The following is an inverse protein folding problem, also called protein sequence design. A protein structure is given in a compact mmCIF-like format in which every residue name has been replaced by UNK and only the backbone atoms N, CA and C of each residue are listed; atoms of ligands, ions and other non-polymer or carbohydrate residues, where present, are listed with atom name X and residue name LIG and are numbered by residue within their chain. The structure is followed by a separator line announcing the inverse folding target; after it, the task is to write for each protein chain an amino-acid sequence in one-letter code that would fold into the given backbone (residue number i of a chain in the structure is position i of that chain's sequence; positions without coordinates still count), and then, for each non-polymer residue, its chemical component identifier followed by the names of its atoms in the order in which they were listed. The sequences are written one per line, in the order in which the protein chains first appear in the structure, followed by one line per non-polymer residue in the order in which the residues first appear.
data_IF_296781575120
#
_entry.id   IF_296781575120
#
_cell.length_a   1.000
_cell.length_b   1.000
_cell.length_c   1.000
_cell.angle_alpha   90.00
_cell.angle_beta   90.00
_cell.angle_gamma   90.00
#
_symmetry.space_group_name_H-M   'P 1'
#
loop_
_entity.id
_entity.type
_entity.pdbx_description
1 polymer ?
#
# COMPACT_ATOMS: atom_id res chain seq x y z
N UNK A 1 -15.79 8.23 0.65
CA UNK A 1 -15.30 9.37 0.80
C UNK A 1 -15.17 9.85 -0.50
N UNK A 2 -16.13 10.94 -1.02
CA UNK A 2 -15.83 11.93 -2.39
C UNK A 2 -14.31 13.04 -1.95
N UNK A 3 -13.70 12.59 -3.35
CA UNK A 3 -12.21 13.43 -2.77
C UNK A 3 -12.67 14.90 -2.44
N UNK A 4 -12.27 15.56 -0.77
CA UNK A 4 -12.86 17.12 -0.60
C UNK A 4 -11.97 17.51 -1.86
N UNK A 5 -13.29 18.55 -2.27
CA UNK A 5 -12.78 19.74 -2.87
C UNK A 5 -11.93 20.65 -2.29
N UNK A 6 -10.95 21.16 -2.70
CA UNK A 6 -9.95 22.19 -2.63
C UNK A 6 -8.63 21.36 -1.17
N UNK A 7 -7.91 20.49 -2.18
CA UNK A 7 -7.04 19.58 -1.55
C UNK A 7 -5.49 20.19 -1.89
N UNK A 8 -5.26 20.83 -0.77
CA UNK A 8 -4.04 21.54 -0.72
C UNK A 8 -2.79 20.38 -0.93
N UNK A 9 -1.62 20.91 -1.77
CA UNK A 9 -0.51 19.76 -1.19
C UNK A 9 0.26 20.56 -0.23
N UNK A 10 0.93 19.73 0.94
CA UNK A 10 1.41 20.28 2.21
C UNK A 10 3.06 20.68 1.39
N UNK A 11 3.46 21.75 2.81
CA UNK A 11 4.66 21.87 2.10
C UNK A 11 5.94 21.17 1.97
N UNK A 12 5.80 20.22 3.38
CA UNK A 12 6.43 19.21 3.30
C UNK A 12 5.57 17.84 4.29
N UNK A 13 6.78 16.82 3.99
CA UNK A 13 5.87 15.91 5.11
C UNK A 13 5.95 14.44 3.47
N UNK A 14 4.83 13.52 4.04
CA UNK A 14 4.57 12.31 3.28
C UNK A 14 2.91 12.72 2.83
N UNK A 15 2.93 12.27 1.81
CA UNK A 15 2.06 12.45 0.93
C UNK A 15 1.49 10.37 0.56
N UNK A 16 1.00 10.03 1.51
CA UNK A 16 0.17 8.29 0.96
C UNK A 16 -0.77 8.57 -0.15
N UNK A 17 -0.52 8.00 -1.26
CA UNK A 17 -1.67 7.25 -2.60
C UNK A 17 -2.18 6.16 -2.17
N UNK A 18 -3.28 6.57 -0.90
CA UNK A 18 -4.46 5.39 -0.51
C UNK A 18 -5.55 5.03 -1.40
N UNK A 19 -4.84 5.31 -2.98
CA UNK A 19 -6.09 4.75 -3.84
C UNK A 19 -5.52 3.43 -4.69
N UNK A 20 -6.97 2.28 -5.12
CA UNK A 20 -6.26 1.27 -6.25
C UNK A 20 -5.40 1.75 -7.23
N UNK A 21 -4.60 -0.09 -7.15
CA UNK A 21 -3.09 0.20 -8.09
C UNK A 21 -3.32 0.64 -9.41
N UNK A 22 -4.53 0.69 -9.57
CA UNK A 22 -4.43 1.09 -11.78
C UNK A 22 -4.79 2.43 -11.35
N UNK A 23 -4.52 3.08 -10.60
CA UNK A 23 -5.05 4.62 -10.63
C UNK A 23 -3.51 5.65 -9.70
N UNK A 24 -2.93 4.89 -9.24
CA UNK A 24 -1.39 4.73 -8.38
C UNK A 24 -0.73 5.75 -9.91
N UNK A 25 -0.39 5.47 -10.56
CA UNK A 25 0.15 6.49 -11.95
C UNK A 25 -0.53 7.33 -12.36
N UNK A 26 -2.12 7.29 -12.46
CA UNK A 26 -2.64 8.78 -12.77
C UNK A 26 -2.54 9.15 -12.06
N UNK A 27 -2.75 9.43 -10.38
CA UNK A 27 -2.72 10.52 -9.32
C UNK A 27 -1.06 11.07 -9.28
N UNK A 28 -0.25 9.81 -9.46
CA UNK A 28 1.13 10.47 -9.53
C UNK A 28 1.62 11.65 -10.87
N UNK A 29 0.64 11.49 -11.61
CA UNK A 29 0.48 12.73 -12.84
C UNK A 29 -0.16 13.82 -12.90
N UNK A 30 -1.60 13.64 -12.10
CA UNK A 30 -1.90 14.29 -11.78
C UNK A 30 -1.62 15.65 -10.41
N UNK A 31 -0.72 15.00 -9.53
CA UNK A 31 -0.22 15.51 -8.63
C UNK A 31 1.24 16.58 -9.09
N UNK A 32 1.99 15.94 -10.21
CA UNK A 32 3.21 15.93 -10.89
C UNK A 32 2.48 17.85 -11.11
N UNK A 33 1.52 17.71 -11.86
CA UNK A 33 0.80 19.55 -12.75
C UNK A 33 0.51 20.45 -11.19
N UNK A 34 0.35 19.29 -10.08
CA UNK A 34 0.39 20.59 -9.11
C UNK A 34 1.51 21.15 -8.79
N UNK A 35 2.74 21.01 -9.48
CA UNK A 35 3.84 21.11 -9.22
C UNK A 35 4.33 20.99 -7.58
N UNK A 36 4.75 20.43 -6.93
CA UNK A 36 4.50 19.62 -5.59
C UNK A 36 6.06 20.59 -4.74
N UNK A 37 5.94 20.84 -3.83
CA UNK A 37 7.41 21.31 -3.11
C UNK A 37 8.41 19.87 -3.13
N UNK A 38 9.88 20.40 -3.62
CA UNK A 38 10.47 19.06 -3.57
C UNK A 38 10.83 18.21 -2.33
N UNK A 39 11.01 19.08 -1.03
CA UNK A 39 10.78 18.43 0.04
C UNK A 39 9.48 17.87 0.34
N UNK A 40 8.57 17.55 -0.42
CA UNK A 40 7.46 16.41 -0.63
C UNK A 40 7.42 15.20 -0.33
N UNK A 41 7.50 14.11 0.38
CA UNK A 41 7.58 12.57 -0.23
C UNK A 41 6.66 12.34 -0.66
N UNK A 42 6.58 11.27 -1.50
CA UNK A 42 5.15 10.96 -1.81
C UNK A 42 5.06 9.10 -2.05
N UNK A 43 4.12 8.60 -1.72
CA UNK A 43 4.02 7.19 -1.07
C UNK A 43 2.85 6.49 -1.88
N UNK A 44 3.37 5.23 -2.26
CA UNK A 44 1.92 4.55 -3.14
C UNK A 44 2.26 3.87 -1.40
N UNK A 45 0.74 2.90 -1.73
CA UNK A 45 0.39 1.64 -0.52
C UNK A 45 0.52 0.32 -1.23
N UNK A 46 0.54 0.24 -2.58
CA UNK A 46 0.37 -1.03 -3.43
C UNK A 46 1.43 -1.99 -3.43
N UNK A 47 1.11 -3.58 -2.96
CA UNK A 47 2.00 -4.11 -2.57
C UNK A 47 2.64 -5.26 -4.30
N UNK A 48 2.15 -4.54 -5.57
CA UNK A 48 2.06 -4.59 -6.91
C UNK A 48 3.57 -4.26 -7.32
N UNK A 49 3.12 -2.69 -7.48
CA UNK A 49 3.94 -1.93 -7.85
C UNK A 49 5.48 -1.11 -7.69
N UNK A 50 6.11 -1.21 -8.23
CA UNK A 50 7.40 -0.33 -7.49
C UNK A 50 6.94 0.86 -7.83
N UNK A 51 8.40 1.99 -7.77
CA UNK A 51 8.38 3.14 -7.81
C UNK A 51 8.42 3.96 -8.78
N UNK A 52 8.35 3.12 -10.13
CA UNK A 52 7.93 3.57 -11.48
C UNK A 52 6.99 3.78 -11.48
N UNK A 53 5.82 3.52 -11.31
CA UNK A 53 4.69 4.01 -10.73
C UNK A 53 4.68 5.39 -10.57
N UNK A 54 5.19 5.66 -9.72
CA UNK A 54 5.85 7.51 -9.55
C UNK A 54 6.22 8.08 -10.35
N UNK A 55 6.84 7.53 -11.52
CA UNK A 55 8.16 8.16 -12.18
C UNK A 55 7.17 9.75 -12.55
N UNK A 56 6.00 10.42 -13.09
CA UNK A 56 5.94 11.69 -12.96
C UNK A 56 6.49 12.52 -12.24
N UNK A 57 6.90 11.98 -10.95
CA UNK A 57 7.09 12.81 -9.53
C UNK A 57 9.03 12.68 -9.19
N UNK A 58 10.01 12.60 -10.49
CA UNK A 58 11.35 12.35 -10.33
C UNK A 58 11.85 13.37 -9.42
N UNK A 59 11.08 14.67 -9.61
CA UNK A 59 11.85 15.52 -8.76
C UNK A 59 11.62 15.42 -6.96
N UNK A 60 10.94 14.68 -6.75
CA UNK A 60 10.18 14.40 -5.31
C UNK A 60 10.71 13.29 -4.83
N UNK A 61 10.97 12.47 -3.16
CA UNK A 61 11.74 11.53 -2.78
C UNK A 61 10.33 10.69 -2.89
N UNK A 62 10.41 9.38 -3.76
CA UNK A 62 9.38 8.42 -4.00
C UNK A 62 9.49 7.22 -2.86
N UNK A 63 8.38 6.75 -2.42
CA UNK A 63 8.50 5.43 -1.71
C UNK A 63 7.45 4.62 -2.03
N UNK A 64 7.01 3.37 -1.76
CA UNK A 64 6.30 2.47 -1.45
C UNK A 64 6.26 2.04 0.45
N UNK A 65 5.18 1.85 1.02
CA UNK A 65 4.55 1.58 2.59
C UNK A 65 3.36 0.31 2.30
N UNK A 66 3.35 -0.72 2.18
CA UNK A 66 2.76 -1.95 1.71
C UNK A 66 2.58 -2.48 3.29
N UNK A 67 1.43 -2.53 3.76
CA UNK A 67 1.13 -3.35 5.08
C UNK A 67 1.03 -4.44 4.56
N UNK A 68 1.39 -5.91 4.85
CA UNK A 68 1.38 -7.11 4.46
C UNK A 68 0.04 -7.35 5.42
N UNK A 69 -1.65 -7.01 4.95
CA UNK A 69 -2.11 -6.89 5.59
C UNK A 69 -3.48 -6.84 5.08
N UNK A 70 -4.83 -8.04 5.41
CA UNK A 70 -6.03 -7.55 4.76
C UNK A 70 -6.73 -6.36 5.59
N UNK A 71 -7.34 -5.37 4.73
CA UNK A 71 -7.99 -4.36 5.54
C UNK A 71 -9.55 -4.62 4.37
N UNK A 72 -10.20 -5.09 4.40
CA UNK A 72 -11.64 -4.93 3.74
C UNK A 72 -12.60 -3.83 3.78
N UNK A 73 -12.15 -3.49 5.53
CA UNK A 73 -12.76 -2.35 5.81
C UNK A 73 -11.88 -1.38 6.97
N UNK A 74 -12.58 -0.26 7.07
CA UNK A 74 -11.79 0.02 8.48
C UNK A 74 -11.67 -0.77 9.17
N UNK A 75 -10.28 -0.49 10.46
CA UNK A 75 -9.98 -1.72 11.28
C UNK A 75 -9.78 -0.76 11.89
N UNK A 76 -9.35 -1.24 13.29
CA UNK A 76 -9.01 -0.70 15.02
C UNK A 76 -7.31 -0.35 14.49
N UNK A 77 -6.80 0.38 15.03
CA UNK A 77 -5.21 0.74 15.03
C UNK A 77 -4.34 -0.18 15.20
N UNK A 78 -4.54 -0.77 16.25
CA UNK A 78 -4.08 -2.66 16.50
C UNK A 78 -3.90 -3.49 15.46
N UNK A 79 -4.67 -3.44 14.32
CA UNK A 79 -4.69 -4.50 13.45
C UNK A 79 -3.10 -4.00 12.54
N UNK A 80 -2.41 -3.16 12.30
CA UNK A 80 -1.03 -2.86 12.45
C UNK A 80 0.33 -3.55 13.65
N UNK A 81 -0.15 -4.40 14.58
CA UNK A 81 0.40 -4.48 15.49
C UNK A 81 1.20 -5.74 15.00
N UNK A 82 2.45 -5.84 15.15
CA UNK A 82 3.36 -7.34 14.65
C UNK A 82 3.39 -7.75 12.97
N UNK A 83 2.28 -6.69 12.28
CA UNK A 83 2.44 -7.06 11.10
C UNK A 83 3.89 -6.94 10.02
N UNK A 84 4.32 -7.32 9.21
CA UNK A 84 5.22 -6.76 8.29
C UNK A 84 4.85 -5.87 7.33
N UNK A 85 5.50 -4.96 7.19
CA UNK A 85 4.85 -3.30 6.13
C UNK A 85 6.73 -3.74 5.28
N UNK A 86 6.13 -3.46 3.76
CA UNK A 86 6.92 -3.78 2.85
C UNK A 86 7.35 -2.30 2.17
N UNK A 87 8.42 -1.71 2.51
CA UNK A 87 8.65 -0.59 2.09
C UNK A 87 10.30 -0.37 0.94
N UNK A 88 9.67 0.98 0.40
CA UNK A 88 11.27 0.93 -0.41
C UNK A 88 11.11 2.41 -0.62
N UNK A 89 12.44 2.97 -0.81
CA UNK A 89 12.58 4.44 -0.89
C UNK A 89 13.37 4.84 -2.22
N UNK A 90 13.27 5.98 -2.57
CA UNK A 90 14.69 6.34 -3.72
C UNK A 90 15.45 7.07 -2.97
N UNK A 91 15.43 7.43 -1.42
CA UNK A 91 16.51 8.18 -1.13
C UNK A 91 16.63 7.68 0.17
N UNK A 92 17.45 7.45 0.82
CA UNK A 92 18.05 6.80 2.14
C UNK A 92 17.35 7.57 3.59
N UNK A 93 17.03 9.12 3.29
CA UNK A 93 16.49 9.47 4.14
C UNK A 93 14.81 9.17 3.87
N UNK A 94 14.08 8.98 3.13
CA UNK A 94 12.62 8.86 3.22
C UNK A 94 12.86 7.04 3.88
N UNK A 95 13.64 6.23 3.30
CA UNK A 95 13.69 5.26 3.58
C UNK A 95 13.38 4.82 5.29
N UNK A 96 14.40 5.71 6.32
CA UNK A 96 14.62 6.11 7.33
C UNK A 96 13.46 6.15 8.22
N UNK A 97 12.86 7.19 7.19
CA UNK A 97 11.44 7.72 7.75
C UNK A 97 10.50 6.48 7.95
N UNK A 98 10.29 6.15 6.62
CA UNK A 98 9.83 5.11 6.88
C UNK A 98 9.17 3.78 7.42
N UNK A 99 10.69 3.43 7.76
CA UNK A 99 10.84 2.50 8.56
C UNK A 99 10.66 2.74 10.13
N UNK A 100 10.78 3.97 10.39
CA UNK A 100 10.32 4.68 11.93
C UNK A 100 8.98 4.78 11.94
N UNK A 101 8.29 4.97 10.76
CA UNK A 101 6.66 4.98 10.51
C UNK A 101 6.23 3.58 10.81
N UNK A 102 6.55 2.73 10.24
CA UNK A 102 6.29 1.40 10.67
C UNK A 102 6.15 0.88 12.04
N UNK A 103 7.72 1.30 12.28
CA UNK A 103 7.85 0.58 13.84
C UNK A 103 7.02 1.71 14.54
N UNK A 104 6.60 2.98 14.69
CA UNK A 104 5.57 3.20 15.04
C UNK A 104 4.57 3.36 15.60
N UNK A 105 4.09 2.38 14.50
CA UNK A 105 2.74 2.13 14.43
C UNK A 105 2.61 0.22 14.76
N UNK A 106 3.68 -0.23 15.44
CA UNK A 106 3.74 -1.03 16.07
C UNK A 106 4.02 -2.61 14.80
N UNK A 107 4.40 -1.97 13.86
CA UNK A 107 4.73 -3.07 12.31
C UNK A 107 6.07 -3.38 12.26
N UNK A 108 6.84 -3.86 11.85
CA UNK A 108 8.02 -4.78 12.01
C UNK A 108 8.18 -4.55 9.78
N UNK A 109 8.80 -3.27 9.89
CA UNK A 109 9.19 -2.72 8.53
C UNK A 109 10.23 -3.81 7.91
N UNK A 110 10.14 -4.48 6.77
CA UNK A 110 11.26 -4.85 5.74
C UNK A 110 11.29 -4.59 4.37
N UNK A 111 12.72 -4.29 3.93
CA UNK A 111 12.82 -3.51 2.59
C UNK A 111 12.24 -4.63 1.51
N UNK A 112 11.59 -4.21 0.53
CA UNK A 112 10.87 -5.22 -0.77
C UNK A 112 11.58 -3.94 -1.99
N UNK A 113 12.44 -4.31 -2.42
CA UNK A 113 12.61 -3.34 -3.69
C UNK A 113 11.90 -4.38 -4.90
N UNK A 114 12.55 -3.37 -6.14
CA UNK A 114 11.92 -3.78 -7.37
C UNK A 114 12.17 -5.32 -7.73
N UNK A 115 12.96 -5.77 -7.62
CA UNK A 115 13.63 -7.32 -7.80
C UNK A 115 13.05 -8.42 -7.11
N UNK A 116 12.52 -7.67 -6.23
CA UNK A 116 12.04 -8.81 -4.94
C UNK A 116 10.47 -8.83 -4.92
N UNK A 117 9.60 -7.24 -5.73
CA UNK A 117 8.35 -7.15 -5.54
C UNK A 117 7.70 -8.38 -5.87
N UNK A 118 7.97 -9.01 -7.29
CA UNK A 118 6.91 -9.51 -7.80
C UNK A 118 6.85 -11.08 -6.84
N UNK A 119 7.84 -11.85 -6.73
CA UNK A 119 7.70 -12.48 -5.30
C UNK A 119 6.73 -12.44 -4.09
N UNK A 120 7.72 -11.25 -3.60
CA UNK A 120 6.56 -10.66 -2.63
C UNK A 120 5.26 -10.79 -2.57
N UNK A 121 4.94 -9.98 -4.00
CA UNK A 121 3.39 -9.59 -4.14
C UNK A 121 2.75 -11.47 -4.20
N UNK A 122 3.34 -12.19 -4.74
CA UNK A 122 2.44 -13.23 -5.56
C UNK A 122 2.60 -13.84 -4.17
N UNK A 123 3.86 -14.21 -3.21
CA UNK A 123 3.52 -14.72 -1.76
C UNK A 123 2.06 -14.01 -1.18
N UNK A 124 2.13 -12.95 -0.98
CA UNK A 124 0.94 -12.09 -0.58
C UNK A 124 -0.64 -12.73 -0.93
N UNK A 125 -0.81 -12.40 -2.62
CA UNK A 125 -2.00 -13.42 -2.95
C UNK A 125 -2.19 -14.42 -2.33
N UNK A 126 -1.01 -15.81 -2.14
CA UNK A 126 -1.17 -16.88 -2.46
C UNK A 126 -1.76 -17.05 -0.34
N UNK A 127 -0.56 -16.43 0.08
CA UNK A 127 -1.49 -16.27 1.64
C UNK A 127 -2.72 -15.67 2.34
N UNK A 128 -3.16 -14.53 1.36
CA UNK A 128 -4.36 -13.89 1.50
C UNK A 128 -5.50 -14.48 0.75
N UNK A 129 -5.49 -13.84 -0.40
CA UNK A 129 -6.60 -13.84 -1.49
C UNK A 129 -6.52 -15.38 -2.34
N UNK A 130 -6.03 -16.05 -2.16
CA UNK A 130 -6.23 -17.52 -2.80
C UNK A 130 -7.05 -18.12 -1.47
N UNK A 131 -6.58 -17.92 -0.49
CA UNK A 131 -6.78 -18.96 0.97
C UNK A 131 -8.68 -18.97 0.98
N UNK A 132 -8.78 -16.83 0.80
CA UNK A 132 -10.13 -16.73 1.03
C UNK A 132 -11.14 -17.19 -0.15
N UNK A 133 -10.64 -16.96 -1.21
CA UNK A 133 -11.18 -18.16 -2.56
C UNK A 133 -11.45 -19.57 -2.59
N UNK A 134 -10.88 -19.83 -1.89
CA UNK A 134 -10.37 -21.74 -1.46
C UNK A 134 -11.75 -21.96 -0.08
N UNK A 135 -11.76 -20.94 0.76
CA UNK A 135 -12.73 -21.15 1.71
C UNK A 135 -14.04 -20.76 1.48
N UNK A 136 -14.31 -19.86 0.50
CA UNK A 136 -15.77 -19.83 -0.21
C UNK A 136 -15.78 -20.79 -1.32
N UNK A 137 -15.51 -20.94 -1.93
CA UNK A 137 -15.73 -22.30 -2.80
C UNK A 137 -15.65 -23.59 -1.92
N UNK A 138 -15.79 -24.09 -0.50
CA UNK A 138 -16.06 -24.66 0.13
C UNK A 138 -17.19 -24.55 0.81
N UNK A 139 -17.62 -23.16 0.88
CA UNK A 139 -19.04 -23.19 1.86
C UNK A 139 -20.14 -23.45 0.85
N UNK A 140 -19.66 -22.28 -0.87
CA UNK A 140 -20.14 -22.97 -2.07
C UNK A 140 -20.83 -24.75 -2.32
N UNK A 141 -19.82 -25.48 -1.77
CA UNK A 141 -20.38 -26.91 -1.83
C UNK A 141 -21.06 -27.68 -1.22
N UNK A 142 -20.72 -26.82 0.39
CA UNK A 142 -21.26 -27.24 1.46
C UNK A 142 -23.03 -26.95 1.16
N UNK A 143 -23.37 -25.91 0.81
CA UNK A 143 -24.35 -24.86 0.80
C UNK A 143 -25.01 -25.80 -0.74
N UNK A 144 -24.06 -26.29 -1.80
CA UNK A 144 -25.05 -27.34 -2.57
C UNK A 144 -25.53 -28.91 -2.09
N UNK A 145 -25.14 -29.23 -1.24
CA UNK A 145 -25.83 -30.45 -0.07
C UNK A 145 -27.12 -29.70 1.02
N UNK A 146 -27.34 -28.37 0.75
CA UNK A 146 -28.08 -28.42 1.47
C UNK A 146 -28.00 -27.50 3.24
N UNK A 147 -26.43 -27.89 3.41
CA UNK A 147 -25.72 -26.79 4.97
C UNK A 147 -25.98 -25.12 4.51
N UNK A 148 -26.32 -25.04 6.05
CA UNK A 148 -26.30 -23.14 5.54
C UNK A 148 -25.10 -23.22 6.84
N UNK A 149 -24.46 -21.38 6.77
CA UNK A 149 -24.00 -20.48 7.62
C UNK A 149 -24.04 -20.78 8.86
N UNK A 150 -25.73 -20.84 9.16
CA UNK A 150 -26.01 -20.94 10.93
C UNK A 150 -25.39 -22.46 11.59
#
# INVERSE_FOLDING_TARGET
MPARTGFRLPRRGLLFLAVPDGAVSEMATRIAQMKPPAALSIVHLSGALGLDALSALEGNPRGSFHPLQSFPMPRDPSAFQGITVAVDATTPSLMRRLRALARAIGAKPRHVGDEQRVLYHAAAVYASNFVDVVVAEAVRLLRGIGWTEE
#
